data_IF_756916591433
#
_entry.id   IF_756916591433
#
_cell.length_a   1.000
_cell.length_b   1.000
_cell.length_c   1.000
_cell.angle_alpha   90.00
_cell.angle_beta   90.00
_cell.angle_gamma   90.00
#
_symmetry.space_group_name_H-M   'P 1'
#
loop_
_entity.id
_entity.type
_entity.pdbx_description
1 polymer ?
#
# COMPACT_ATOMS: atom_id res chain seq x y z
N UNK A 1 -5.81 -7.74 -17.03
CA UNK A 1 -4.96 -6.59 -17.44
C UNK A 1 -3.88 -6.83 -18.51
N UNK A 2 -3.89 -5.51 -19.29
CA UNK A 2 -2.93 -5.84 -20.73
C UNK A 2 -2.00 -4.72 -20.21
N UNK A 3 -0.66 -5.32 -20.32
CA UNK A 3 0.46 -4.76 -20.54
C UNK A 3 0.47 -3.66 -21.85
N UNK A 4 1.01 -2.30 -21.82
CA UNK A 4 1.38 -1.53 -23.01
C UNK A 4 3.06 -2.09 -22.64
N UNK A 5 3.45 -1.10 -24.06
CA UNK A 5 4.76 -1.07 -23.86
C UNK A 5 5.33 0.13 -24.81
N UNK A 6 5.13 1.51 -24.22
CA UNK A 6 4.90 2.58 -24.59
C UNK A 6 6.61 3.12 -24.93
N UNK A 7 7.23 3.01 -24.53
CA UNK A 7 8.40 3.20 -23.96
C UNK A 7 9.55 2.11 -25.03
N UNK A 8 9.17 1.25 -26.30
CA UNK A 8 9.46 0.33 -26.58
C UNK A 8 10.81 -0.83 -25.43
N UNK A 9 10.93 -1.01 -25.01
CA UNK A 9 11.32 -1.57 -23.53
C UNK A 9 11.42 -2.96 -24.27
N UNK A 10 12.53 -3.86 -24.06
CA UNK A 10 12.99 -5.03 -24.44
C UNK A 10 11.81 -6.19 -24.25
N UNK A 11 11.63 -7.35 -25.01
CA UNK A 11 11.07 -8.11 -24.30
C UNK A 11 11.01 -8.80 -23.29
N UNK A 12 12.13 -9.06 -23.04
CA UNK A 12 12.75 -9.50 -22.07
C UNK A 12 11.96 -9.28 -20.63
N UNK A 13 12.02 -7.78 -20.26
CA UNK A 13 11.27 -6.95 -19.62
C UNK A 13 10.16 -7.20 -19.76
N UNK A 14 9.06 -7.04 -20.97
CA UNK A 14 7.98 -7.52 -21.00
C UNK A 14 7.57 -8.74 -19.92
N UNK A 15 8.17 -9.94 -20.44
CA UNK A 15 7.68 -11.04 -20.19
C UNK A 15 8.13 -10.82 -18.32
N UNK A 16 8.82 -10.15 -18.15
CA UNK A 16 9.32 -10.29 -16.46
C UNK A 16 7.94 -9.42 -15.89
N UNK A 17 7.55 -8.98 -16.72
CA UNK A 17 6.09 -8.11 -16.01
C UNK A 17 4.80 -8.89 -16.35
N UNK A 18 4.73 -9.99 -16.80
CA UNK A 18 3.50 -10.61 -17.52
C UNK A 18 3.51 -11.61 -15.63
N UNK A 19 2.16 -10.94 -15.02
CA UNK A 19 1.97 -11.34 -13.77
C UNK A 19 1.34 -13.27 -14.23
N UNK A 20 2.29 -13.63 -13.23
CA UNK A 20 2.40 -15.65 -13.27
C UNK A 20 1.24 -16.33 -12.27
N UNK A 21 0.70 -15.19 -11.33
CA UNK A 21 0.14 -15.78 -10.19
C UNK A 21 -1.35 -16.60 -10.47
N UNK A 22 -1.39 -17.42 -9.87
CA UNK A 22 -2.80 -18.10 -10.27
C UNK A 22 -3.87 -17.49 -9.92
N UNK A 23 -5.29 -17.86 -10.74
CA UNK A 23 -6.33 -16.66 -10.83
C UNK A 23 -7.00 -17.53 -9.90
N UNK A 24 -7.43 -16.55 -9.09
CA UNK A 24 -8.30 -16.35 -7.92
C UNK A 24 -9.81 -16.33 -8.12
N UNK A 25 -10.39 -17.90 -7.72
CA UNK A 25 -12.04 -18.01 -7.33
C UNK A 25 -12.48 -16.78 -7.22
N UNK A 26 -14.00 -16.49 -7.79
CA UNK A 26 -14.56 -15.60 -7.47
C UNK A 26 -14.84 -15.06 -5.77
N UNK A 27 -14.84 -16.15 -4.82
CA UNK A 27 -14.79 -16.24 -3.50
C UNK A 27 -13.62 -15.91 -2.73
N UNK A 28 -12.40 -16.33 -3.31
CA UNK A 28 -11.04 -16.45 -3.06
C UNK A 28 -10.44 -14.91 -2.73
N UNK A 29 -9.35 -14.45 -2.05
CA UNK A 29 -8.88 -13.85 -1.73
C UNK A 29 -7.77 -14.17 -0.94
N UNK A 30 -6.28 -13.03 -1.57
CA UNK A 30 -5.15 -13.15 -1.41
C UNK A 30 -4.96 -12.51 0.23
N UNK A 31 -4.15 -12.47 1.13
CA UNK A 31 -3.82 -12.03 2.05
C UNK A 31 -3.50 -10.38 1.27
N UNK A 32 -2.53 -10.00 0.48
CA UNK A 32 -2.28 -8.86 -0.11
C UNK A 32 -3.55 -7.95 -1.08
N UNK A 33 -4.45 -8.78 -1.49
CA UNK A 33 -5.27 -8.68 -2.41
C UNK A 33 -6.54 -7.48 -1.09
N UNK A 34 -6.49 -8.27 0.18
CA UNK A 34 -7.36 -7.56 1.61
C UNK A 34 -6.84 -6.58 1.83
N UNK A 35 -5.46 -5.86 1.92
CA UNK A 35 -4.97 -5.05 2.44
C UNK A 35 -5.21 -3.69 1.68
N UNK A 36 -5.42 -4.03 0.43
CA UNK A 36 -6.47 -3.19 -0.41
C UNK A 36 -7.67 -2.60 -0.14
N UNK A 37 -8.27 -1.47 -0.36
CA UNK A 37 -9.53 -0.54 -0.42
C UNK A 37 -11.11 -1.66 -0.78
N UNK A 38 -11.87 -1.40 -0.17
CA UNK A 38 -12.86 -2.23 -0.64
C UNK A 38 -13.41 -1.85 -1.89
N UNK A 39 -13.70 -0.82 -2.52
CA UNK A 39 -13.83 -0.84 -3.81
C UNK A 39 -13.16 -0.71 -4.82
N UNK A 40 -10.99 -0.61 -4.65
CA UNK A 40 -10.11 -0.80 -5.33
C UNK A 40 -10.31 -2.22 -5.55
N UNK A 41 -10.64 -3.32 -4.66
CA UNK A 41 -11.04 -4.75 -4.70
C UNK A 41 -11.92 -4.94 -5.84
N UNK A 42 -12.99 -4.51 -5.64
CA UNK A 42 -14.21 -4.48 -6.38
C UNK A 42 -13.86 -4.46 -7.84
N UNK A 43 -13.62 -3.15 -7.72
CA UNK A 43 -13.44 -2.91 -9.48
C UNK A 43 -12.05 -3.29 -10.10
N UNK A 44 -11.37 -3.48 -9.39
CA UNK A 44 -10.08 -4.18 -9.86
C UNK A 44 -10.63 -5.73 -10.66
N UNK A 45 -11.41 -6.43 -9.85
CA UNK A 45 -11.88 -7.67 -10.39
C UNK A 45 -12.49 -7.29 -11.66
N UNK A 46 -14.10 -6.42 -11.59
CA UNK A 46 -14.77 -5.91 -12.30
C UNK A 46 -14.32 -5.79 -13.72
N UNK A 47 -13.28 -4.57 -13.56
CA UNK A 47 -12.70 -4.34 -14.68
C UNK A 47 -11.19 -4.97 -15.10
N UNK A 48 -11.05 -5.88 -14.95
CA UNK A 48 -9.63 -6.59 -15.11
C UNK A 48 -9.01 -6.68 -16.01
N UNK A 49 -9.97 -7.18 -16.82
CA UNK A 49 -9.64 -6.91 -18.73
C UNK A 49 -9.64 -5.90 -19.51
N UNK A 50 -10.18 -4.87 -18.48
CA UNK A 50 -10.49 -3.15 -18.83
C UNK A 50 -8.65 -2.29 -18.26
N UNK A 51 -8.51 -3.13 -17.62
CA UNK A 51 -7.24 -2.22 -17.06
C UNK A 51 -6.08 -2.37 -17.90
N UNK A 52 -5.65 -1.23 -18.23
CA UNK A 52 -4.43 -1.33 -19.13
C UNK A 52 -2.97 -0.91 -17.85
N UNK A 53 -1.87 -0.91 -18.41
CA UNK A 53 -0.64 -0.76 -17.05
C UNK A 53 0.68 -0.67 -18.12
N UNK A 54 1.22 0.41 -18.30
CA UNK A 54 2.31 0.55 -19.07
C UNK A 54 3.53 -0.12 -18.22
N UNK A 55 3.98 -1.28 -19.28
CA UNK A 55 5.14 -1.63 -18.83
C UNK A 55 6.19 -0.71 -17.60
N UNK A 56 6.67 0.52 -18.42
CA UNK A 56 7.75 1.59 -17.65
C UNK A 56 6.78 1.43 -15.98
N UNK A 57 5.73 1.25 -15.53
CA UNK A 57 5.36 1.53 -14.45
C UNK A 57 5.08 0.40 -13.60
N UNK A 58 5.61 -0.35 -14.09
CA UNK A 58 6.14 -2.00 -13.39
C UNK A 58 7.47 -2.27 -13.29
N UNK A 59 8.42 -1.65 -13.55
CA UNK A 59 9.53 -1.52 -13.26
C UNK A 59 9.99 -1.81 -11.72
N UNK A 60 9.55 -1.15 -10.79
CA UNK A 60 9.11 -1.24 -9.16
C UNK A 60 9.11 -2.86 -8.63
N UNK A 61 7.94 -3.62 -9.51
CA UNK A 61 7.10 -4.76 -9.33
C UNK A 61 8.18 -5.87 -9.84
N UNK A 62 9.02 -5.93 -11.07
CA UNK A 62 9.83 -6.51 -11.55
C UNK A 62 11.16 -6.92 -10.67
N UNK A 63 11.62 -5.56 -10.13
CA UNK A 63 13.04 -5.55 -9.28
C UNK A 63 12.33 -6.34 -7.82
N UNK A 64 10.85 -6.25 -7.28
CA UNK A 64 10.60 -7.26 -5.86
C UNK A 64 10.28 -8.03 -6.62
N UNK A 65 10.06 -8.74 -7.65
CA UNK A 65 10.06 -10.46 -8.28
C UNK A 65 11.22 -10.96 -7.95
N UNK A 66 12.34 -9.99 -8.76
CA UNK A 66 13.91 -10.38 -8.61
C UNK A 66 14.75 -10.68 -7.76
N UNK A 67 14.13 -10.00 -6.73
CA UNK A 67 14.66 -10.42 -5.54
C UNK A 67 14.35 -11.29 -4.38
N UNK A 68 12.59 -11.53 -4.82
CA UNK A 68 12.10 -12.87 -3.96
C UNK A 68 12.87 -14.01 -4.63
N UNK A 69 13.01 -13.72 -6.09
CA UNK A 69 13.30 -15.32 -6.64
C UNK A 69 15.25 -15.48 -6.55
N UNK A 70 16.12 -14.58 -5.91
CA UNK A 70 17.59 -14.79 -5.36
C UNK A 70 17.02 -14.95 -4.22
N UNK A 71 16.28 -14.82 -3.48
CA UNK A 71 16.46 -15.10 -1.94
C UNK A 71 15.46 -16.67 -1.91
N UNK A 72 14.52 -16.90 -2.82
CA UNK A 72 14.23 -17.68 -3.00
C UNK A 72 15.32 -19.32 -3.32
N UNK A 73 16.02 -18.94 -4.24
CA UNK A 73 17.61 -19.58 -3.87
C UNK A 73 18.58 -19.84 -3.20
N UNK A 74 18.33 -19.00 -2.45
CA UNK A 74 19.14 -19.93 -0.73
C UNK A 74 18.75 -21.50 -0.14
N UNK A 75 19.75 -22.28 0.32
CA UNK A 75 19.01 -23.18 1.01
C UNK A 75 18.55 -23.50 1.87
N UNK A 76 17.67 -24.18 1.99
CA UNK A 76 16.36 -24.15 3.10
C UNK A 76 17.25 -25.13 4.14
N UNK A 77 17.44 -24.76 5.47
CA UNK A 77 17.55 -25.33 6.67
C UNK A 77 16.46 -26.27 6.97
N UNK A 78 16.84 -27.75 7.40
CA UNK A 78 15.02 -28.60 7.48
C UNK A 78 14.49 -28.57 8.19
N UNK A 79 14.50 -27.49 8.82
CA UNK A 79 13.13 -26.74 10.00
C UNK A 79 12.71 -25.21 9.33
N UNK A 80 13.05 -24.83 7.93
CA UNK A 80 12.60 -24.02 7.11
C UNK A 80 11.56 -24.81 6.04
N UNK A 81 10.46 -23.66 5.79
CA UNK A 81 9.49 -23.72 4.81
C UNK A 81 9.54 -22.41 3.76
N UNK A 82 9.86 -22.91 2.48
CA UNK A 82 9.92 -21.67 1.84
C UNK A 82 8.60 -21.51 0.90
N UNK A 83 8.39 -20.71 0.44
CA UNK A 83 7.30 -20.17 -0.75
C UNK A 83 5.88 -20.67 -0.61
N UNK A 84 5.27 -21.08 0.26
CA UNK A 84 4.17 -22.22 0.89
C UNK A 84 2.94 -21.32 0.75
N UNK A 85 2.08 -21.89 0.23
CA UNK A 85 0.35 -20.97 0.20
C UNK A 85 -0.33 -21.92 0.95
N UNK A 86 -1.28 -21.02 2.36
CA UNK A 86 -2.04 -21.53 3.12
C UNK A 86 -2.72 -20.51 2.92
N UNK A 87 -4.19 -21.45 3.27
CA UNK A 87 -5.90 -20.61 3.19
C UNK A 87 -6.62 -21.35 4.51
N UNK A 88 -7.28 -20.15 4.69
CA UNK A 88 -8.49 -20.82 5.85
C UNK A 88 -10.03 -19.83 5.00
N UNK A 89 -10.82 -20.81 5.78
CA UNK A 89 -12.14 -20.56 5.19
C UNK A 89 -12.98 -19.38 6.08
N UNK A 90 -13.62 -18.44 5.66
CA UNK A 90 -14.45 -17.53 6.57
C UNK A 90 -15.89 -17.53 6.13
N UNK A 91 -16.50 -17.88 7.00
CA UNK A 91 -18.63 -18.07 6.63
C UNK A 91 -18.52 -16.34 6.73
N UNK A 92 -19.29 -15.92 5.90
CA UNK A 92 -19.77 -14.74 5.87
C UNK A 92 -21.29 -14.61 5.20
N UNK A 93 -22.84 -14.47 5.39
CA UNK A 93 -23.72 -14.36 5.02
C UNK A 93 -24.01 -15.37 4.21
N UNK A 94 -23.66 -16.40 4.99
CA UNK A 94 -23.99 -17.97 3.94
C UNK A 94 -23.14 -18.32 2.86
N UNK A 95 -21.97 -17.89 2.58
CA UNK A 95 -20.89 -17.57 1.68
C UNK A 95 -20.24 -18.04 2.30
N UNK A 96 -19.27 -19.04 1.78
CA UNK A 96 -17.95 -19.45 2.22
C UNK A 96 -16.66 -18.89 1.66
N UNK A 97 -15.97 -17.90 2.37
CA UNK A 97 -14.63 -17.25 1.00
C UNK A 97 -13.23 -17.82 2.35
N UNK A 98 -12.67 -17.99 1.08
CA UNK A 98 -10.88 -18.23 1.16
C UNK A 98 -10.44 -17.49 1.74
N UNK A 99 -9.70 -17.13 2.45
CA UNK A 99 -8.33 -16.35 2.46
C UNK A 99 -6.82 -17.17 2.30
N UNK A 100 -6.17 -16.69 1.47
CA UNK A 100 -4.93 -17.24 1.08
C UNK A 100 -4.03 -16.02 1.25
N UNK A 101 -2.66 -16.90 1.80
CA UNK A 101 -1.36 -16.24 2.24
C UNK A 101 -0.36 -16.84 1.30
N UNK A 102 0.62 -16.32 0.87
CA UNK A 102 1.67 -17.09 0.19
C UNK A 102 3.27 -16.39 1.10
N UNK A 103 3.62 -17.10 1.77
CA UNK A 103 4.84 -16.85 2.75
C UNK A 103 6.14 -16.89 2.06
N UNK A 104 7.02 -16.20 2.09
CA UNK A 104 8.15 -16.36 1.36
C UNK A 104 9.18 -17.47 2.41
N UNK A 105 9.21 -17.23 3.87
CA UNK A 105 9.94 -18.71 4.46
C UNK A 105 9.27 -18.35 5.63
N UNK A 106 9.22 -19.73 6.82
CA UNK A 106 8.78 -19.96 7.80
C UNK A 106 9.68 -20.79 8.51
N UNK A 107 10.16 -20.43 9.78
CA UNK A 107 11.06 -21.13 10.52
C UNK A 107 10.20 -21.79 11.85
N UNK A 108 10.53 -23.08 11.58
CA UNK A 108 9.71 -23.53 12.89
C UNK A 108 10.78 -24.06 14.54
N UNK A 109 11.84 -23.59 14.46
CA UNK A 109 12.98 -23.22 15.17
C UNK A 109 12.61 -22.26 16.04
N UNK A 110 12.70 -20.64 15.16
CA UNK A 110 11.85 -19.37 15.58
C UNK A 110 10.82 -19.53 15.77
N UNK A 111 10.23 -20.27 15.14
CA UNK A 111 8.49 -19.95 15.67
C UNK A 111 8.21 -18.63 14.45
N UNK A 112 8.67 -18.49 13.58
CA UNK A 112 9.04 -17.16 12.81
C UNK A 112 8.72 -16.84 11.20
N UNK A 113 7.66 -16.41 10.96
CA UNK A 113 7.51 -16.24 8.96
C UNK A 113 8.16 -15.01 8.65
N UNK A 114 9.10 -14.58 7.86
CA UNK A 114 9.54 -14.06 7.32
C UNK A 114 8.89 -13.48 6.01
N UNK A 115 9.25 -12.05 5.86
CA UNK A 115 8.69 -11.40 4.54
C UNK A 115 9.73 -10.54 4.01
N UNK A 116 9.96 -11.15 2.73
CA UNK A 116 11.38 -9.85 1.99
C UNK A 116 10.65 -8.72 1.27
N UNK A 117 11.01 -7.52 1.75
CA UNK A 117 10.18 -6.50 1.03
C UNK A 117 11.60 -5.83 0.11
N UNK A 118 11.18 -4.86 -1.10
CA UNK A 118 11.79 -3.77 -1.47
C UNK A 118 10.77 -2.98 -1.63
N UNK A 119 11.36 -2.07 -1.32
CA UNK A 119 11.14 -0.76 -0.33
C UNK A 119 11.74 0.64 -0.61
N UNK A 120 11.62 1.78 -0.04
CA UNK A 120 11.76 2.81 -0.08
C UNK A 120 12.19 3.39 1.88
N UNK A 121 13.24 3.72 1.87
CA UNK A 121 13.69 4.14 2.93
C UNK A 121 12.77 4.77 3.82
N UNK A 122 11.90 5.88 3.51
CA UNK A 122 10.54 6.60 3.94
C UNK A 122 9.54 5.50 4.29
N UNK A 123 9.30 4.74 3.92
CA UNK A 123 8.36 4.07 3.81
C UNK A 123 8.62 3.09 4.94
N UNK A 124 10.03 2.25 5.08
CA UNK A 124 10.36 1.43 5.84
C UNK A 124 10.20 2.66 7.32
N UNK A 125 10.69 3.20 7.82
CA UNK A 125 10.99 4.27 8.41
C UNK A 125 9.57 4.49 8.88
N UNK A 126 8.60 5.18 8.11
CA UNK A 126 6.95 5.13 8.85
C UNK A 126 6.31 3.70 9.08
N UNK A 127 6.73 2.54 8.60
CA UNK A 127 5.93 1.44 8.63
C UNK A 127 6.46 1.04 10.14
N UNK A 128 7.91 1.09 10.33
CA UNK A 128 8.74 0.77 11.47
C UNK A 128 8.05 1.70 12.63
N UNK A 129 7.77 3.32 12.62
CA UNK A 129 7.59 4.40 13.58
C UNK A 129 6.15 3.58 14.22
N UNK A 130 5.38 3.13 13.27
CA UNK A 130 3.79 2.94 13.37
C UNK A 130 3.58 1.42 12.68
N UNK A 131 3.91 0.38 13.25
CA UNK A 131 3.58 -0.79 12.66
C UNK A 131 1.96 -1.49 12.25
N UNK A 132 1.46 -0.93 13.77
CA UNK A 132 -0.38 -1.54 13.47
C UNK A 132 -1.01 -1.08 12.73
N UNK A 133 -0.41 0.72 12.28
CA UNK A 133 -1.06 1.64 11.42
C UNK A 133 -0.64 0.93 9.74
N UNK A 134 0.44 -0.04 9.33
CA UNK A 134 1.13 -0.39 8.20
C UNK A 134 0.71 -1.52 7.72
N UNK A 135 0.22 -1.34 6.34
CA UNK A 135 -0.21 -2.97 5.36
C UNK A 135 0.72 -3.68 5.84
N UNK A 136 1.86 -3.85 5.79
CA UNK A 136 2.97 -4.89 6.32
C UNK A 136 2.61 -5.55 7.92
N UNK A 137 2.19 -4.89 8.87
CA UNK A 137 1.55 -5.89 10.02
C UNK A 137 0.11 -6.42 9.78
N UNK A 138 -0.86 -6.00 9.28
CA UNK A 138 -1.85 -6.70 8.66
C UNK A 138 -1.35 -7.74 7.37
N UNK A 139 -0.51 -7.71 6.69
CA UNK A 139 0.05 -8.58 5.98
C UNK A 139 0.67 -10.08 7.04
N UNK A 140 1.70 -9.63 8.06
CA UNK A 140 2.35 -10.47 8.61
C UNK A 140 1.01 -11.31 9.62
N UNK A 141 0.24 -10.16 10.72
CA UNK A 141 -0.64 -10.94 11.16
C UNK A 141 -1.71 -11.73 10.48
N UNK A 142 -2.00 -11.58 9.51
CA UNK A 142 -2.76 -12.51 8.63
C UNK A 142 -1.93 -14.09 7.99
N UNK A 143 -0.77 -13.70 7.93
CA UNK A 143 0.25 -15.28 7.61
C UNK A 143 0.25 -15.62 9.26
N UNK A 144 0.63 -15.36 10.21
CA UNK A 144 0.60 -15.78 11.24
C UNK A 144 -0.65 -16.12 11.74
N UNK A 145 -2.08 -16.05 11.27
CA UNK A 145 -3.39 -16.16 11.63
C UNK A 145 -3.33 -17.76 10.72
N UNK A 146 -3.16 -18.01 9.33
CA UNK A 146 -3.02 -18.87 8.78
C UNK A 146 -2.20 -19.72 8.95
N UNK A 147 -0.67 -19.59 9.59
CA UNK A 147 0.44 -20.55 9.90
C UNK A 147 -0.38 -21.38 11.51
N UNK A 148 -1.17 -20.69 12.11
CA UNK A 148 -1.61 -21.34 13.28
C UNK A 148 -2.65 -21.84 13.08
N UNK A 149 -3.35 -21.45 12.36
CA UNK A 149 -4.83 -22.11 12.20
C UNK A 149 -4.21 -23.72 10.58
N UNK A 150 -3.88 -23.03 10.29
CA UNK A 150 -2.94 -25.07 10.09
C UNK A 150 -1.88 -25.82 10.74
N UNK A 151 -1.64 -25.15 11.98
CA UNK A 151 -1.18 -26.39 13.06
C UNK A 151 0.88 -26.05 12.73
N UNK A 152 1.31 -24.91 11.97
CA UNK A 152 2.53 -24.49 12.64
C UNK A 152 2.43 -22.85 13.52
N UNK A 153 2.99 -23.78 14.28
CA UNK A 153 2.88 -23.09 15.57
C UNK A 153 3.94 -21.28 14.93
N UNK A 154 3.58 -20.30 15.04
CA UNK A 154 3.67 -19.16 14.83
C UNK A 154 4.16 -18.07 15.65
N UNK A 155 4.70 -17.43 16.22
CA UNK A 155 4.70 -15.95 17.53
C UNK A 155 5.10 -14.78 17.38
N UNK A 156 5.60 -14.80 16.04
CA UNK A 156 6.21 -13.56 15.35
C UNK A 156 6.42 -13.48 13.50
N UNK A 157 6.14 -12.53 13.34
CA UNK A 157 6.42 -12.30 11.75
C UNK A 157 7.78 -11.47 11.74
N UNK A 158 8.67 -11.25 10.85
CA UNK A 158 9.60 -10.35 10.46
C UNK A 158 9.73 -10.30 8.93
N UNK A 159 9.85 -8.75 9.08
CA UNK A 159 10.46 -8.13 7.59
C UNK A 159 11.62 -7.72 7.16
N UNK A 160 12.12 -8.25 5.93
CA UNK A 160 13.53 -7.70 5.75
C UNK A 160 13.44 -7.00 5.10
N UNK A 161 13.83 -5.93 4.54
CA UNK A 161 13.52 -4.75 4.09
C UNK A 161 14.86 -4.12 3.43
N UNK A 162 14.97 -3.82 1.55
CA UNK A 162 15.65 -4.11 0.74
C UNK A 162 15.43 -2.51 0.60
N UNK A 163 16.42 -1.48 1.05
CA UNK A 163 16.05 0.02 0.79
C UNK A 163 16.36 0.37 -0.68
N UNK A 164 15.58 0.28 -1.55
CA UNK A 164 15.83 0.52 -2.58
C UNK A 164 16.79 2.23 -3.07
N UNK A 165 16.25 3.04 -2.07
CA UNK A 165 16.82 4.53 -2.10
C UNK A 165 17.86 5.07 -0.81
N UNK A 166 18.48 3.47 -0.70
CA UNK A 166 19.47 3.79 0.39
C UNK A 166 20.90 4.44 -0.45
N UNK A 167 21.35 5.60 0.32
CA UNK A 167 22.35 6.10 -0.21
C UNK A 167 23.34 6.33 1.36
N UNK A 168 24.71 6.19 1.30
CA UNK A 168 25.49 5.87 1.88
C UNK A 168 25.24 8.05 2.78
N UNK A 169 25.08 8.38 1.68
CA UNK A 169 25.58 10.06 1.75
C UNK A 169 24.02 10.42 2.81
N UNK A 170 23.50 10.53 2.69
CA UNK A 170 22.24 10.42 3.72
C UNK A 170 22.53 10.22 5.30
N UNK A 171 23.52 9.49 5.31
CA UNK A 171 23.98 9.22 6.67
C UNK A 171 24.86 10.06 7.70
N UNK A 172 25.16 11.30 7.22
CA UNK A 172 25.66 12.39 7.40
C UNK A 172 24.83 13.60 7.92
N UNK A 173 23.26 13.51 7.44
CA UNK A 173 22.53 14.44 7.92
C UNK A 173 21.19 14.14 8.95
N UNK A 174 21.23 13.10 8.37
CA UNK A 174 19.75 12.47 9.62
C UNK A 174 20.07 11.23 10.10
N UNK A 175 20.04 11.50 11.51
CA UNK A 175 20.27 10.44 12.36
C UNK A 175 19.18 9.45 12.59
N UNK A 176 17.98 9.00 11.79
CA UNK A 176 16.34 8.72 11.69
C UNK A 176 17.03 7.44 10.58
N UNK A 177 17.52 8.62 10.07
CA UNK A 177 18.19 7.63 8.37
C UNK A 177 18.50 5.71 8.57
N UNK A 178 18.03 5.14 7.73
CA UNK A 178 18.32 3.86 8.38
C UNK A 178 19.74 3.62 8.20
N UNK A 179 20.75 3.10 8.91
CA UNK A 179 22.40 3.31 9.00
C UNK A 179 23.03 1.52 7.68
N UNK A 180 22.19 0.74 7.16
CA UNK A 180 22.21 -0.31 6.60
C UNK A 180 21.52 -0.33 5.52
N UNK A 181 21.54 -0.59 4.04
CA UNK A 181 20.51 -0.58 2.97
C UNK A 181 19.69 -1.96 2.76
N UNK A 182 19.92 -3.04 4.15
CA UNK A 182 19.21 -3.81 4.35
C UNK A 182 18.73 -4.04 5.73
N UNK A 183 17.38 -3.90 6.20
CA UNK A 183 16.95 -3.69 7.87
C UNK A 183 15.78 -4.76 8.14
N UNK A 184 15.84 -4.96 9.26
CA UNK A 184 15.06 -6.00 9.88
C UNK A 184 13.76 -5.32 10.77
N UNK A 185 12.70 -5.64 10.51
CA UNK A 185 11.33 -5.01 11.50
C UNK A 185 10.91 -6.36 12.06
N UNK A 186 10.86 -6.78 12.75
CA UNK A 186 10.44 -8.39 13.93
C UNK A 186 9.23 -7.35 14.81
N UNK A 187 7.92 -8.48 14.57
CA UNK A 187 6.29 -7.80 15.11
C UNK A 187 6.03 -9.37 15.96
N UNK A 188 6.09 -9.39 17.46
CA UNK A 188 5.54 -10.42 18.15
C UNK A 188 3.57 -9.98 17.79
N UNK A 189 3.21 -11.28 17.98
CA UNK A 189 1.83 -11.72 18.22
C UNK A 189 1.56 -12.13 19.42
N UNK A 190 0.92 -11.84 19.90
CA UNK A 190 0.18 -12.02 21.26
C UNK A 190 -1.30 -12.76 21.42
N UNK A 191 -1.33 -13.99 21.39
CA UNK A 191 -2.71 -14.62 22.10
C UNK A 191 -3.11 -13.91 23.48
N UNK A 192 -4.72 -13.95 23.36
CA UNK A 192 -5.76 -13.93 22.26
C UNK A 192 -5.72 -12.61 21.67
N UNK A 193 -5.29 -11.44 21.93
CA UNK A 193 -5.74 -10.03 21.00
C UNK A 193 -5.33 -10.12 20.20
N UNK A 194 -4.47 -10.74 19.48
CA UNK A 194 -3.83 -9.78 17.98
C UNK A 194 -4.43 -11.38 17.11
N UNK A 195 -5.30 -12.56 17.76
CA UNK A 195 -6.18 -13.41 17.15
C UNK A 195 -7.06 -12.92 16.77
N UNK A 196 -7.83 -12.40 17.80
CA UNK A 196 -9.62 -12.00 17.94
C UNK A 196 -9.37 -10.58 16.96
N UNK A 197 -8.74 -9.75 17.01
CA UNK A 197 -8.63 -8.25 16.24
C UNK A 197 -7.97 -8.70 14.51
N UNK A 198 -6.85 -9.80 14.28
CA UNK A 198 -7.02 -10.43 12.77
C UNK A 198 -8.49 -10.85 12.15
N UNK A 199 -8.82 -11.63 13.06
CA UNK A 199 -10.49 -12.38 12.52
C UNK A 199 -11.27 -11.93 12.20
N UNK A 200 -11.15 -10.28 13.26
CA UNK A 200 -12.74 -9.25 13.35
C UNK A 200 -12.12 -8.42 12.09
N UNK A 201 -10.84 -7.93 11.81
CA UNK A 201 -9.93 -7.51 10.46
C UNK A 201 -10.65 -8.13 9.24
N UNK A 202 -10.56 -9.36 9.03
CA UNK A 202 -11.02 -9.73 7.94
C UNK A 202 -12.38 -10.66 7.86
N UNK A 203 -13.44 -10.61 8.50
CA UNK A 203 -14.31 -10.47 8.81
C UNK A 203 -14.95 -9.07 8.46
N UNK A 204 -14.94 -8.48 8.70
CA UNK A 204 -15.14 -7.01 8.63
C UNK A 204 -15.04 -6.88 7.00
N UNK A 205 -13.65 -7.06 6.83
CA UNK A 205 -13.25 -6.77 5.23
C UNK A 205 -13.90 -7.40 4.12
N UNK A 206 -14.24 -9.15 4.40
CA UNK A 206 -14.78 -9.59 3.81
C UNK A 206 -16.67 -9.55 3.74
N UNK A 207 -16.94 -9.14 4.98
CA UNK A 207 -18.32 -8.77 5.08
C UNK A 207 -18.69 -7.69 4.01
N UNK A 208 -18.07 -6.29 4.42
CA UNK A 208 -17.93 -5.21 3.08
C UNK A 208 -18.18 -5.67 1.87
N UNK A 209 -16.71 -7.18 1.45
CA UNK A 209 -16.76 -7.23 0.04
C UNK A 209 -18.33 -7.97 0.05
N UNK A 210 -18.83 -8.48 0.36
CA UNK A 210 -19.85 -9.50 0.12
C UNK A 210 -20.96 -8.62 0.28
N UNK A 211 -21.28 -7.68 1.01
CA UNK A 211 -22.07 -6.29 0.95
C UNK A 211 -22.35 -5.77 -0.59
N UNK A 212 -21.08 -5.34 -0.99
CA UNK A 212 -20.88 -4.10 -2.03
C UNK A 212 -20.44 -4.75 -4.18
N UNK A 213 -20.31 -6.05 -3.58
CA UNK A 213 -19.58 -7.12 -4.70
C UNK A 213 -20.66 -7.28 -6.38
N UNK A 214 -22.22 -7.06 -5.26
CA UNK A 214 -23.00 -6.56 -6.45
C UNK A 214 -23.91 -5.01 -6.58
N UNK A 215 -23.36 -4.75 -5.68
CA UNK A 215 -23.64 -3.18 -6.03
C UNK A 215 -22.77 -2.34 -6.99
N UNK A 216 -23.22 -1.51 -8.26
CA UNK A 216 -22.73 -0.68 -9.05
C UNK A 216 -22.10 0.12 -8.93
N UNK A 217 -20.89 0.22 -9.63
CA UNK A 217 -19.44 0.95 -9.12
C UNK A 217 -19.78 1.98 -8.51
N UNK A 218 -20.67 3.17 -8.92
CA UNK A 218 -21.04 4.40 -8.30
C UNK A 218 -21.35 4.45 -6.79
N UNK A 219 -22.10 3.04 -6.65
CA UNK A 219 -22.74 3.23 -5.50
C UNK A 219 -21.67 2.41 -4.66
N UNK A 220 -20.22 1.96 -5.19
CA UNK A 220 -19.52 1.34 -3.88
C UNK A 220 -18.72 2.41 -2.95
N UNK A 221 -18.97 2.59 -1.55
CA UNK A 221 -18.16 3.66 -1.06
C UNK A 221 -17.08 4.08 -1.33
N UNK A 222 -16.29 4.88 -1.04
CA UNK A 222 -14.83 5.00 -1.51
C UNK A 222 -14.22 4.28 -0.01
N UNK A 223 -12.85 3.89 -0.82
CA UNK A 223 -11.91 3.80 0.25
C UNK A 223 -11.44 4.85 1.32
N UNK A 224 -10.96 4.88 2.18
CA UNK A 224 -10.86 5.25 3.54
C UNK A 224 -9.84 6.44 2.97
N UNK A 225 -9.64 7.34 4.12
CA UNK A 225 -8.49 8.48 3.78
C UNK A 225 -6.89 7.27 4.06
N UNK A 226 -6.71 6.65 4.96
CA UNK A 226 -5.85 5.66 5.24
C UNK A 226 -5.60 5.07 3.77
N UNK A 227 -6.44 4.07 3.42
CA UNK A 227 -6.51 3.26 2.55
C UNK A 227 -6.02 4.11 1.09
N UNK A 228 -6.06 5.16 1.16
CA UNK A 228 -5.69 6.30 -0.44
C UNK A 228 -4.65 7.18 -0.18
N UNK A 229 -3.66 6.38 1.05
CA UNK A 229 -2.98 7.00 1.54
C UNK A 229 -2.85 8.69 1.59
N UNK A 230 -3.77 9.15 1.86
CA UNK A 230 -3.88 10.55 2.07
C UNK A 230 -3.22 11.70 2.56
N UNK A 231 -2.69 12.37 2.14
CA UNK A 231 -1.85 13.37 3.04
C UNK A 231 -3.01 14.45 3.40
N UNK A 232 -2.54 14.86 4.50
CA UNK A 232 -3.33 15.91 5.17
C UNK A 232 -3.69 17.39 4.30
N UNK A 233 -4.76 17.69 4.35
CA UNK A 233 -4.80 19.10 4.02
C UNK A 233 -3.81 19.88 4.95
N UNK A 234 -3.35 21.19 4.54
CA UNK A 234 -2.73 22.51 5.05
C UNK A 234 -3.08 23.51 4.25
N UNK A 235 -2.51 24.42 5.37
CA UNK A 235 -2.32 26.07 4.83
C UNK A 235 -1.37 26.45 4.39
N UNK A 236 -0.58 26.70 2.95
CA UNK A 236 0.26 27.09 3.28
C UNK A 236 0.94 28.83 2.81
N UNK A 237 1.74 29.18 3.76
CA UNK A 237 1.73 30.53 3.80
C UNK A 237 2.41 30.89 2.95
N UNK A 238 2.07 31.59 1.47
CA UNK A 238 2.89 31.87 0.25
C UNK A 238 3.63 33.25 0.30
N UNK A 239 4.23 33.17 -0.54
CA UNK A 239 4.95 34.69 -0.68
C UNK A 239 4.80 35.32 -2.57
N UNK A 240 3.97 36.31 -2.73
CA UNK A 240 4.16 36.65 -4.41
C UNK A 240 5.22 36.93 -4.68
N UNK A 241 5.08 36.09 -5.80
CA UNK A 241 6.53 35.91 -6.88
C UNK A 241 7.37 34.38 -6.28
N UNK A 242 7.08 34.29 -5.56
CA UNK A 242 7.62 32.64 -5.05
C UNK A 242 6.66 31.50 -5.30
N UNK A 243 7.58 30.22 -5.90
CA UNK A 243 6.55 28.98 -6.29
C UNK A 243 6.31 27.90 -4.79
N UNK A 244 7.33 28.33 -3.91
CA UNK A 244 7.13 27.17 -2.40
C UNK A 244 6.90 28.09 -1.63
N UNK A 245 6.17 27.27 -0.71
CA UNK A 245 5.84 27.98 0.94
C UNK A 245 6.72 28.31 1.74
N UNK A 246 6.64 29.46 2.08
CA UNK A 246 7.33 29.78 3.66
C UNK A 246 7.22 28.54 4.39
N UNK A 247 5.84 28.06 4.45
CA UNK A 247 5.77 27.44 5.89
C UNK A 247 4.31 27.33 5.84
N UNK A 248 4.29 25.70 5.86
CA UNK A 248 2.91 25.04 5.75
C UNK A 248 2.23 24.30 7.31
N UNK A 249 0.97 25.01 7.65
CA UNK A 249 0.46 24.85 8.76
C UNK A 249 -0.51 24.12 8.81
N UNK A 250 -0.94 23.49 9.85
CA UNK A 250 -2.02 22.56 10.28
C UNK A 250 -3.64 23.13 10.21
N UNK A 251 -3.69 24.85 10.37
CA UNK A 251 -4.85 25.25 10.66
C UNK A 251 -4.93 26.21 9.57
N UNK A 252 -6.02 26.98 9.22
CA UNK A 252 -5.85 28.44 8.59
C UNK A 252 -5.37 29.48 9.40
N UNK A 253 -6.21 29.55 10.76
CA UNK A 253 -5.66 30.68 12.12
C UNK A 253 -4.28 30.43 12.60
N UNK A 254 -3.12 29.26 12.22
CA UNK A 254 -2.34 29.36 12.49
C UNK A 254 -1.38 30.27 10.89
N UNK A 255 -2.06 29.98 9.84
CA UNK A 255 -1.45 30.52 9.21
C UNK A 255 -1.67 31.80 9.07
N UNK A 256 -2.92 32.10 9.32
CA UNK A 256 -3.35 33.29 9.33
C UNK A 256 -2.40 34.60 9.79
N UNK A 257 -2.41 34.30 11.10
CA UNK A 257 -1.42 34.87 12.15
C UNK A 257 -0.11 34.95 11.04
N UNK A 258 0.44 34.16 11.31
CA UNK A 258 1.72 34.03 10.13
C UNK A 258 1.83 34.88 8.93
N UNK A 259 0.76 35.29 7.87
CA UNK A 259 0.91 36.29 7.31
C UNK A 259 0.67 37.91 7.67
N UNK A 260 0.41 38.33 8.88
CA UNK A 260 0.05 38.70 10.04
C UNK A 260 1.37 39.34 10.09
N UNK A 261 2.16 38.41 10.69
CA UNK A 261 3.65 38.28 11.17
C UNK A 261 4.35 38.97 10.19
N UNK A 262 4.34 38.07 8.90
CA UNK A 262 5.24 38.36 7.73
C UNK A 262 5.02 39.40 6.69
N UNK A 263 3.95 40.13 7.18
CA UNK A 263 3.51 41.81 6.63
C UNK A 263 3.23 41.30 4.78
N UNK A 264 3.02 42.67 4.33
CA UNK A 264 2.77 42.85 2.80
C UNK A 264 3.37 42.01 2.17
N UNK A 265 2.53 41.21 0.82
CA UNK A 265 2.75 40.43 -0.05
C UNK A 265 2.88 38.90 0.42
N UNK A 266 2.58 38.15 1.54
CA UNK A 266 2.19 37.36 2.22
C UNK A 266 0.46 36.77 1.90
N UNK A 267 0.18 35.83 1.77
CA UNK A 267 -1.30 35.27 1.74
C UNK A 267 -0.94 33.78 1.86
N UNK A 268 -2.12 33.10 2.21
CA UNK A 268 -2.56 31.60 2.87
C UNK A 268 -3.38 31.19 1.42
N UNK A 269 -2.89 30.17 1.33
CA UNK A 269 -3.34 28.85 0.10
C UNK A 269 -3.51 27.79 0.68
N UNK A 270 -5.04 27.37 1.23
CA UNK A 270 -5.23 26.20 0.56
C UNK A 270 -4.87 25.44 0.47
N UNK A 271 -4.43 24.22 0.34
CA UNK A 271 -4.07 22.66 0.03
C UNK A 271 -4.79 21.94 0.63
N UNK A 272 -6.03 21.23 -0.16
CA UNK A 272 -6.85 20.24 0.11
C UNK A 272 -5.65 19.06 0.06
N UNK A 273 -6.76 17.70 0.79
CA UNK A 273 -6.03 16.81 1.22
C UNK A 273 -5.58 15.80 0.04
N UNK A 274 -4.40 15.41 -0.53
CA UNK A 274 -4.14 14.58 -1.34
C UNK A 274 -4.41 13.20 -1.52
N UNK A 275 -4.94 12.77 -1.93
CA UNK A 275 -4.73 11.03 -2.42
C UNK A 275 -4.00 10.52 -3.22
N UNK A 276 -2.74 10.46 -2.52
CA UNK A 276 -1.84 9.60 -3.53
C UNK A 276 -2.27 8.46 -4.32
N UNK A 277 -2.73 7.47 -3.38
CA UNK A 277 -2.91 6.03 -4.14
C UNK A 277 -3.39 6.10 -5.30
N UNK A 278 -4.82 6.69 -4.94
CA UNK A 278 -4.97 7.26 -6.55
C UNK A 278 -4.98 7.78 -7.40
N UNK A 279 -3.85 8.60 -7.34
CA UNK A 279 -3.45 9.34 -7.78
C UNK A 279 -2.05 8.53 -8.61
N UNK A 280 -0.96 7.57 -7.88
CA UNK A 280 0.01 7.33 -8.82
C UNK A 280 -0.14 5.62 -8.32
N UNK A 281 -0.91 4.96 -8.22
CA UNK A 281 -0.60 3.74 -7.61
C UNK A 281 -2.34 3.38 -7.82
N UNK A 282 -3.04 3.47 -8.02
CA UNK A 282 -4.38 2.43 -7.78
C UNK A 282 -4.69 2.47 -9.82
N UNK A 283 -4.39 1.33 -9.83
CA UNK A 283 -4.67 0.81 -11.25
C UNK A 283 -6.16 0.84 -11.77
N UNK A 284 -7.31 1.01 -10.87
CA UNK A 284 -8.85 1.30 -10.90
C UNK A 284 -8.78 3.00 -10.89
N UNK A 285 -7.96 3.42 -10.69
CA UNK A 285 -8.51 5.09 -10.58
C UNK A 285 -9.64 5.40 -12.28
N UNK A 286 -9.45 5.07 -13.21
CA UNK A 286 -10.25 5.10 -14.12
C UNK A 286 -11.65 5.09 -14.27
N UNK A 287 -12.09 3.90 -13.24
CA UNK A 287 -13.09 3.69 -13.10
C UNK A 287 -13.93 4.09 -11.63
N UNK A 288 -13.57 4.76 -11.05
CA UNK A 288 -13.62 4.99 -9.64
C UNK A 288 -14.00 6.19 -9.79
N UNK A 289 -15.56 6.80 -9.27
CA UNK A 289 -15.90 7.88 -9.21
C UNK A 289 -15.60 9.31 -8.17
N UNK A 290 -15.08 8.43 -7.05
CA UNK A 290 -14.24 9.61 -5.91
C UNK A 290 -13.46 10.27 -7.00
N UNK A 291 -12.16 9.33 -7.41
CA UNK A 291 -10.78 10.00 -8.69
C UNK A 291 -11.55 10.98 -9.25
N UNK A 292 -12.61 10.47 -10.19
CA UNK A 292 -12.67 11.54 -11.37
C UNK A 292 -13.37 12.50 -10.78
N UNK A 293 -14.31 12.55 -9.94
CA UNK A 293 -14.84 14.22 -9.22
C UNK A 293 -13.29 14.79 -8.35
N UNK A 294 -12.33 13.83 -7.81
CA UNK A 294 -11.39 14.65 -7.42
C UNK A 294 -10.50 15.78 -8.17
N UNK A 295 -10.72 14.68 -9.23
CA UNK A 295 -9.76 15.72 -10.88
C UNK A 295 -10.30 16.60 -11.40
N UNK A 296 -11.77 16.29 -11.22
CA UNK A 296 -12.61 17.75 -12.35
C UNK A 296 -12.62 18.53 -11.57
N UNK A 297 -12.73 18.56 -9.96
CA UNK A 297 -12.12 19.65 -8.89
C UNK A 297 -11.32 20.16 -8.93
N UNK A 298 -9.86 19.92 -9.13
CA UNK A 298 -8.48 20.00 -9.35
C UNK A 298 -8.59 21.15 -11.14
N UNK A 299 -9.05 20.62 -11.95
CA UNK A 299 -9.07 20.89 -13.17
C UNK A 299 -9.77 22.73 -13.07
N UNK A 300 -11.22 22.60 -12.53
CA UNK A 300 -11.38 24.04 -12.06
C UNK A 300 -11.08 25.11 -11.83
N UNK A 301 -10.16 24.29 -10.40
CA UNK A 301 -9.47 25.23 -9.95
C UNK A 301 -7.93 25.69 -10.42
N UNK A 302 -7.73 25.59 -11.68
CA UNK A 302 -6.68 25.68 -12.30
C UNK A 302 -6.91 26.41 -13.15
N UNK A 303 -8.37 26.19 -14.06
CA UNK A 303 -8.63 26.93 -14.82
C UNK A 303 -9.11 28.40 -14.22
N UNK A 304 -9.53 28.67 -13.22
CA UNK A 304 -10.05 29.97 -12.52
C UNK A 304 -8.69 30.23 -12.25
N UNK A 305 -7.32 29.96 -11.59
CA UNK A 305 -6.13 30.79 -11.64
C UNK A 305 -5.46 31.22 -12.93
N UNK A 306 -6.26 30.36 -13.73
CA UNK A 306 -5.34 31.33 -15.10
C UNK A 306 -6.28 32.28 -15.80
N UNK A 307 -7.43 32.26 -15.33
CA UNK A 307 -8.04 33.83 -15.70
C UNK A 307 -8.12 34.87 -15.09
N UNK A 308 -7.35 34.89 -13.81
CA UNK A 308 -6.98 35.85 -12.89
C UNK A 308 -5.96 36.60 -12.95
N UNK A 309 -4.82 36.42 -13.77
CA UNK A 309 -3.56 36.05 -14.01
C UNK A 309 -3.33 37.61 -15.08
#
# INVERSE_FOLDING_TARGET
MTITNNANLPQAFLDACENKHAKMGPNEYSVTELNKGVKEIILRRRHQHEIERDATEMFWAVIGTAFHSIMENGTLQEQEIGESRLSMTFPICGTDYVVSGQFDLYDATTKQVTDWKTTSAYSFIRSSEQPEESDWFNQMRAYWLLLNKNGFECTSGRIIALLRDWTRGKLRGDRKYPRLPMQELVIPFNYPDDYYEGRAFLNEKLGLIDLFKDTPDDFIPPCSSSERWERDEHWAVMKKGRKTAIKRCSSFEEADLLTETYGAGHYVEHRKGTPVKCMDYCDCNKFCHFYQKYVAVQSETVENKGDAA
#
